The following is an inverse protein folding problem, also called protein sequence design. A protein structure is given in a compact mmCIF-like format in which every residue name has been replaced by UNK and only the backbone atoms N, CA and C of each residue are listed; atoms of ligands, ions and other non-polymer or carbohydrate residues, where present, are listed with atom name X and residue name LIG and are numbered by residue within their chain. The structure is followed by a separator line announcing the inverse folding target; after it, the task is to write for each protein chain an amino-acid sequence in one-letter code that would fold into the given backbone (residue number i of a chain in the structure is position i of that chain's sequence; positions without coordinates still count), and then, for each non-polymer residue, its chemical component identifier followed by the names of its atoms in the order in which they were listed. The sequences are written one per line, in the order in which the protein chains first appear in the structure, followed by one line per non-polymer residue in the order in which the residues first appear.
data_IF_747866606929
#
_entry.id   IF_747866606929
#
_cell.length_a   1.000
_cell.length_b   1.000
_cell.length_c   1.000
_cell.angle_alpha   90.00
_cell.angle_beta   90.00
_cell.angle_gamma   90.00
#
_symmetry.space_group_name_H-M   'P 1'
#
loop_
_entity.id
_entity.type
_entity.pdbx_description
1 polymer ?
#
# COMPACT_ATOMS: atom_id res chain seq x y z
N UNK A 1 -0.47 13.28 4.05
CA UNK A 1 1.19 13.03 4.90
C UNK A 1 1.89 12.29 4.14
N UNK A 2 3.39 12.74 3.44
CA UNK A 2 4.17 11.96 2.51
C UNK A 2 4.09 10.85 3.34
N UNK A 3 4.33 9.71 2.18
CA UNK A 3 4.60 8.24 2.72
C UNK A 3 6.31 8.27 3.44
N UNK A 4 7.52 8.70 2.76
CA UNK A 4 8.84 9.41 2.91
C UNK A 4 9.30 10.45 3.25
N UNK A 5 10.31 10.96 3.47
CA UNK A 5 10.99 12.29 3.21
C UNK A 5 12.07 12.55 2.07
N UNK A 6 12.85 13.53 2.16
CA UNK A 6 14.29 13.53 1.43
C UNK A 6 14.91 13.05 2.26
N UNK A 7 15.27 13.11 3.36
CA UNK A 7 16.36 12.03 4.49
C UNK A 7 16.12 10.78 3.83
N UNK A 8 14.88 9.96 4.06
CA UNK A 8 14.63 8.31 3.98
C UNK A 8 15.42 8.50 2.42
N UNK A 9 15.46 9.23 1.37
CA UNK A 9 16.04 9.03 0.21
C UNK A 9 17.41 9.18 0.17
N UNK A 10 17.55 10.02 0.54
CA UNK A 10 19.48 10.15 0.87
C UNK A 10 19.81 9.21 1.41
N UNK A 11 18.98 8.66 2.89
CA UNK A 11 19.84 7.75 3.33
C UNK A 11 20.13 5.93 2.43
N UNK A 12 18.54 6.13 1.76
CA UNK A 12 18.72 5.08 0.84
C UNK A 12 19.60 5.16 -0.53
N UNK A 13 19.82 5.65 -1.19
CA UNK A 13 20.12 6.05 -2.66
C UNK A 13 21.59 6.83 -2.36
N UNK A 14 21.87 7.95 -1.82
CA UNK A 14 22.57 8.95 -1.35
C UNK A 14 22.56 10.32 -2.17
N UNK A 15 23.00 10.86 -1.56
CA UNK A 15 22.98 12.51 -1.94
C UNK A 15 23.24 12.52 -3.29
N UNK A 16 24.38 11.81 -3.63
CA UNK A 16 24.98 11.70 -5.31
C UNK A 16 23.86 11.49 -6.46
N UNK A 17 23.43 10.24 -5.87
CA UNK A 17 22.59 9.69 -6.99
C UNK A 17 21.24 10.17 -6.77
N UNK A 18 20.72 10.84 -6.16
CA UNK A 18 18.91 11.71 -5.60
C UNK A 18 19.52 13.11 -6.35
N UNK A 19 20.64 13.72 -6.17
CA UNK A 19 21.14 14.51 -7.34
C UNK A 19 20.91 14.45 -9.07
N UNK A 20 21.62 13.13 -9.20
CA UNK A 20 21.87 12.83 -10.40
C UNK A 20 19.95 12.34 -10.85
N UNK A 21 19.57 11.69 -10.21
CA UNK A 21 17.83 11.82 -10.46
C UNK A 21 17.09 12.79 -11.20
N UNK A 22 17.31 13.70 -10.04
CA UNK A 22 16.60 14.97 -10.14
C UNK A 22 17.13 15.94 -10.78
N UNK A 23 18.12 15.80 -11.66
CA UNK A 23 19.47 17.06 -12.40
C UNK A 23 19.02 18.00 -11.91
N UNK A 24 19.52 18.14 -10.64
CA UNK A 24 20.15 19.07 -9.72
C UNK A 24 21.38 19.77 -9.84
N UNK A 25 21.66 20.56 -9.75
CA UNK A 25 22.91 21.52 -9.98
C UNK A 25 23.81 21.35 -8.72
N UNK A 26 25.31 21.29 -8.46
CA UNK A 26 26.33 20.79 -7.77
C UNK A 26 25.57 21.52 -6.29
N UNK A 27 24.97 22.93 -6.89
CA UNK A 27 24.62 24.26 -5.40
C UNK A 27 23.46 24.24 -5.36
N UNK A 28 22.49 23.39 -5.79
CA UNK A 28 20.85 23.31 -5.44
C UNK A 28 20.72 22.23 -4.69
N UNK A 29 19.75 22.94 -3.61
CA UNK A 29 19.38 22.02 -2.71
C UNK A 29 18.37 20.86 -3.10
N UNK A 30 18.81 19.43 -2.36
CA UNK A 30 17.83 18.40 -2.81
C UNK A 30 16.37 18.34 -1.66
N UNK A 31 16.44 18.92 -1.08
CA UNK A 31 14.77 19.36 -0.07
C UNK A 31 13.95 20.14 -1.41
N UNK A 32 14.66 20.63 -2.08
CA UNK A 32 13.85 21.49 -3.28
C UNK A 32 12.45 20.64 -3.74
N UNK A 33 12.02 21.88 -4.49
CA UNK A 33 10.62 21.59 -4.79
C UNK A 33 10.17 20.37 -5.83
N UNK A 34 11.27 19.90 -6.74
CA UNK A 34 11.09 18.85 -7.51
C UNK A 34 11.14 17.40 -6.86
N UNK A 35 12.02 17.18 -5.76
CA UNK A 35 12.28 16.40 -4.82
C UNK A 35 10.94 16.20 -4.40
N UNK A 36 10.17 17.28 -3.45
CA UNK A 36 9.34 17.33 -3.16
C UNK A 36 8.14 16.88 -4.02
N UNK A 37 7.93 17.35 -4.91
CA UNK A 37 6.62 16.99 -6.03
C UNK A 37 7.08 15.50 -5.86
N UNK A 38 8.26 15.06 -5.99
CA UNK A 38 8.20 13.24 -6.76
C UNK A 38 7.62 12.54 -5.48
N UNK A 39 8.30 12.82 -3.96
CA UNK A 39 7.83 12.38 -2.64
C UNK A 39 5.62 12.70 -2.47
N UNK A 40 5.22 13.96 -3.33
CA UNK A 40 4.28 13.98 -3.10
C UNK A 40 3.25 12.77 -4.28
N UNK A 41 3.55 13.18 -5.56
CA UNK A 41 3.24 12.15 -6.52
C UNK A 41 3.20 10.38 -5.85
N UNK A 42 4.20 10.08 -5.21
CA UNK A 42 4.29 8.93 -5.30
C UNK A 42 3.45 8.22 -3.81
N UNK A 43 2.64 9.17 -3.02
CA UNK A 43 2.16 9.20 -2.03
C UNK A 43 1.11 9.14 -2.62
N UNK A 44 0.68 10.00 -3.80
CA UNK A 44 -0.66 10.02 -3.89
C UNK A 44 -0.89 8.67 -4.44
N UNK A 45 -0.23 8.35 -5.49
CA UNK A 45 0.15 6.63 -5.76
C UNK A 45 -0.42 5.75 -5.28
N UNK A 46 0.54 5.55 -3.86
CA UNK A 46 0.35 4.92 -3.06
C UNK A 46 -1.18 4.81 -2.54
N UNK A 47 -1.82 5.63 -1.93
CA UNK A 47 -2.81 5.99 -1.71
C UNK A 47 -3.89 5.99 -2.55
N UNK A 48 -3.55 5.45 -3.81
CA UNK A 48 -4.70 5.21 -4.75
C UNK A 48 -5.06 3.69 -4.59
N UNK A 49 -3.64 3.19 -4.64
CA UNK A 49 -3.87 1.84 -3.90
C UNK A 49 -4.39 0.55 -2.78
N UNK A 50 -3.83 1.72 -1.98
CA UNK A 50 -4.21 1.37 -0.28
C UNK A 50 -5.28 1.48 0.14
N UNK A 51 -6.09 2.76 -0.81
CA UNK A 51 -6.99 3.21 -0.03
C UNK A 51 -8.55 2.39 -0.22
N UNK A 52 -8.41 1.06 -1.34
CA UNK A 52 -8.79 -0.24 -1.21
C UNK A 52 -9.52 -0.87 -0.20
N UNK A 53 -8.22 -0.66 0.78
CA UNK A 53 -8.16 -1.46 1.72
C UNK A 53 -8.35 -0.74 2.80
N UNK A 54 -7.60 0.04 3.21
CA UNK A 54 -7.08 1.00 4.30
C UNK A 54 -7.36 3.03 4.13
N UNK A 55 -7.95 3.15 5.41
CA UNK A 55 -8.37 4.34 5.44
C UNK A 55 -6.89 5.34 4.42
N UNK A 56 -7.62 6.30 3.83
CA UNK A 56 -5.44 6.57 3.30
C UNK A 56 -5.73 8.71 3.46
N UNK A 57 -4.80 9.46 4.06
CA UNK A 57 -3.31 8.82 3.94
C UNK A 57 -3.26 7.80 5.68
N UNK A 58 -2.48 6.97 5.41
CA UNK A 58 -1.90 5.53 6.23
C UNK A 58 -1.02 6.17 7.48
N UNK A 59 -1.40 7.01 8.50
CA UNK A 59 -0.83 7.44 9.37
C UNK A 59 0.49 6.68 9.80
N UNK A 60 0.32 5.57 10.05
CA UNK A 60 1.50 4.70 10.65
C UNK A 60 2.38 4.86 9.29
N UNK A 61 3.44 4.67 9.99
CA UNK A 61 4.82 5.15 8.87
C UNK A 61 5.06 3.72 8.95
N UNK A 62 5.43 2.68 8.35
CA UNK A 62 6.29 1.38 8.55
C UNK A 62 7.34 1.65 7.56
N UNK A 63 8.42 0.55 7.94
CA UNK A 63 9.82 0.59 7.05
C UNK A 63 9.36 0.46 5.70
N UNK A 64 8.01 -0.91 5.27
CA UNK A 64 7.70 -1.34 4.38
C UNK A 64 7.05 -0.47 3.42
N UNK A 65 6.30 0.96 3.96
CA UNK A 65 5.47 1.86 3.40
C UNK A 65 6.91 2.51 2.96
N UNK A 66 7.74 3.20 3.79
CA UNK A 66 8.72 4.06 3.75
C UNK A 66 9.73 3.88 2.12
N UNK A 67 10.28 2.43 2.41
CA UNK A 67 10.59 1.44 0.86
C UNK A 67 10.06 1.39 -0.39
N UNK A 68 8.72 1.86 -0.17
CA UNK A 68 7.77 1.74 -1.24
C UNK A 68 7.58 3.22 -1.95
N UNK A 69 7.43 4.13 -1.57
CA UNK A 69 7.25 5.41 -1.29
C UNK A 69 9.09 6.18 -2.39
N UNK A 70 9.97 5.31 -1.67
CA UNK A 70 11.14 6.08 -2.15
C UNK A 70 11.22 5.57 -3.19
N UNK A 71 10.85 3.97 -3.25
CA UNK A 71 11.30 3.59 -4.79
C UNK A 71 10.72 4.17 -5.82
N UNK A 72 9.32 4.40 -5.41
CA UNK A 72 8.11 5.16 -6.66
C UNK A 72 8.50 6.72 -7.01
N UNK A 73 9.28 7.65 -5.67
CA UNK A 73 9.85 8.94 -5.93
C UNK A 73 10.85 8.80 -6.67
N UNK A 74 12.10 7.69 -6.67
CA UNK A 74 13.38 7.54 -7.42
C UNK A 74 12.91 7.62 -9.07
N UNK A 75 11.79 6.76 -9.49
CA UNK A 75 11.07 6.64 -10.11
C UNK A 75 10.59 7.47 -10.95
N UNK A 76 10.08 8.72 -10.12
CA UNK A 76 9.55 9.73 -10.32
C UNK A 76 9.96 10.96 -11.40
N UNK A 77 11.26 10.63 -10.28
CA UNK A 77 12.08 11.56 -10.45
C UNK A 77 13.11 11.68 -11.81
N UNK A 78 13.29 10.26 -12.49
CA UNK A 78 14.10 9.74 -13.68
C UNK A 78 13.30 10.08 -14.69
N UNK A 79 12.20 10.70 -14.61
CA UNK A 79 10.86 11.56 -15.89
C UNK A 79 11.14 10.69 -17.02
N UNK A 80 11.37 9.43 -17.15
CA UNK A 80 10.91 8.67 -18.32
C UNK A 80 12.79 8.38 -18.92
N UNK A 81 13.56 8.69 -18.21
CA UNK A 81 14.82 8.26 -18.55
C UNK A 81 14.86 7.13 -18.33
N UNK A 82 15.95 5.90 -19.46
CA UNK A 82 15.93 4.79 -19.48
C UNK A 82 16.80 4.37 -18.30
N UNK A 83 16.69 3.82 -17.16
CA UNK A 83 17.21 3.26 -15.82
C UNK A 83 16.31 2.07 -15.74
N UNK A 84 16.66 1.15 -16.16
CA UNK A 84 16.31 -0.12 -15.85
C UNK A 84 16.00 -0.67 -14.75
N UNK A 85 17.09 -0.69 -13.41
CA UNK A 85 16.69 -1.06 -12.44
C UNK A 85 15.80 -0.30 -11.62
N UNK A 86 15.66 1.40 -11.83
CA UNK A 86 14.61 1.75 -11.00
C UNK A 86 13.33 1.68 -12.04
N UNK A 87 13.10 1.07 -13.44
CA UNK A 87 11.76 1.06 -13.58
C UNK A 87 11.22 -0.90 -12.61
N UNK A 88 12.77 -1.50 -12.80
CA UNK A 88 12.18 -2.76 -12.03
C UNK A 88 11.49 -2.66 -10.93
N UNK A 89 12.22 -1.79 -10.03
CA UNK A 89 11.60 -1.61 -8.23
C UNK A 89 10.71 -0.95 -8.30
N UNK A 90 10.53 0.26 -9.34
CA UNK A 90 9.32 0.60 -9.19
C UNK A 90 7.90 -0.70 -9.70
N UNK A 91 8.50 -1.64 -10.56
CA UNK A 91 7.71 -2.36 -10.82
C UNK A 91 7.33 -3.43 -9.75
N UNK A 92 8.35 -3.70 -8.87
CA UNK A 92 8.16 -4.55 -8.03
C UNK A 92 7.34 -3.75 -6.76
N UNK A 93 7.57 -2.62 -6.71
CA UNK A 93 6.42 -2.01 -6.11
C UNK A 93 5.47 -1.66 -5.92
N UNK A 94 4.92 -1.52 -7.22
CA UNK A 94 3.75 -1.45 -7.50
C UNK A 94 2.84 -2.77 -7.52
N UNK A 95 3.70 -3.87 -7.65
CA UNK A 95 3.03 -5.26 -7.40
C UNK A 95 3.12 -5.52 -6.31
N UNK A 96 3.54 -5.11 -5.29
CA UNK A 96 3.24 -5.37 -3.73
C UNK A 96 2.37 -4.68 -3.16
N UNK A 97 2.54 -3.19 -4.08
CA UNK A 97 0.87 -2.26 -3.14
C UNK A 97 -0.17 -2.83 -3.56
N UNK A 98 0.07 -3.39 -4.99
CA UNK A 98 -1.71 -4.71 -5.65
C UNK A 98 -1.84 -5.68 -4.66
N UNK A 99 -0.67 -6.33 -3.97
CA UNK A 99 -0.46 -7.58 -3.15
C UNK A 99 -1.09 -7.11 -1.75
N UNK A 100 -0.70 -5.93 -0.97
CA UNK A 100 -1.36 -5.15 -0.06
C UNK A 100 -2.43 -5.28 -0.25
N UNK A 101 -3.22 -4.64 -1.23
CA UNK A 101 -4.32 -4.00 -1.78
C UNK A 101 -5.58 -5.14 -1.14
N UNK A 102 -5.00 -6.47 -2.12
CA UNK A 102 -5.50 -7.81 -2.59
C UNK A 102 -5.52 -8.68 -1.07
N UNK A 103 -5.08 -7.97 0.16
CA UNK A 103 -4.52 -8.65 1.13
C UNK A 103 -3.85 -9.85 1.14
N UNK A 104 -3.39 -10.41 -0.05
CA UNK A 104 -2.18 -10.92 -0.03
C UNK A 104 -1.18 -11.20 1.17
N UNK A 105 -0.91 -9.50 1.31
CA UNK A 105 0.29 -9.31 1.97
C UNK A 105 -0.19 -8.73 2.94
N UNK A 106 0.74 -8.35 4.29
CA UNK A 106 -0.20 -7.52 5.64
C UNK A 106 1.29 -6.32 5.87
N UNK A 107 0.47 -5.17 6.06
CA UNK A 107 1.50 -4.19 6.85
C UNK A 107 2.26 -4.84 7.76
N UNK A 108 2.46 -5.75 8.59
CA UNK A 108 2.67 -6.27 9.94
C UNK A 108 2.49 -5.15 10.76
N UNK A 109 1.69 -5.00 10.89
CA UNK A 109 0.78 -4.09 12.05
C UNK A 109 -0.13 -4.99 12.80
N UNK A 110 -0.38 -4.85 14.58
CA UNK A 110 -0.68 -5.39 14.83
C UNK A 110 -2.17 -5.52 15.02
N UNK A 111 -3.19 -6.11 15.20
CA UNK A 111 -5.13 -6.23 15.47
C UNK A 111 -5.17 -4.76 15.40
N UNK A 112 -4.41 -4.14 16.90
CA UNK A 112 -4.94 -2.99 17.61
C UNK A 112 -4.67 -2.03 16.67
N UNK A 113 -3.29 -1.72 15.68
CA UNK A 113 -3.23 -0.77 15.23
C UNK A 113 -3.63 -1.18 13.37
N UNK A 114 -4.85 -2.08 13.31
CA UNK A 114 -5.62 -2.20 12.52
C UNK A 114 -6.88 -1.31 12.86
N UNK A 115 -7.48 -0.92 14.10
CA UNK A 115 -8.53 -0.31 14.10
C UNK A 115 -8.55 0.84 13.73
N UNK A 116 -7.73 1.56 12.93
CA UNK A 116 -7.94 2.25 11.74
C UNK A 116 -7.89 2.23 10.71
N UNK A 117 -8.07 0.75 10.15
CA UNK A 117 -8.02 -0.08 9.43
C UNK A 117 -9.86 0.61 8.64
N UNK A 118 -9.62 0.53 7.76
CA UNK A 118 -11.12 0.88 6.73
C UNK A 118 -11.66 -0.11 6.84
N UNK A 119 -13.09 -0.20 7.34
CA UNK A 119 -14.47 -0.63 6.42
C UNK A 119 -14.10 -1.21 5.50
N UNK A 120 -14.19 -2.75 5.60
CA UNK A 120 -14.01 -3.29 4.07
C UNK A 120 -15.49 -3.30 3.66
N UNK A 121 -15.75 -2.57 2.70
CA UNK A 121 -16.95 -2.13 1.99
C UNK A 121 -16.84 -3.96 1.20
N UNK A 122 -17.18 -4.64 1.70
CA UNK A 122 -17.49 -6.52 0.74
C UNK A 122 -16.54 -7.16 1.54
N UNK A 123 -16.05 -7.68 2.91
CA UNK A 123 -16.85 -8.32 3.25
C UNK A 123 -17.88 -8.71 3.33
N UNK A 124 -18.48 -9.95 2.50
CA UNK A 124 -19.88 -10.48 2.96
C UNK A 124 -19.63 -11.16 4.16
N UNK A 125 -20.31 -10.58 5.04
CA UNK A 125 -20.29 -11.24 6.31
C UNK A 125 -20.97 -13.23 5.51
N UNK A 126 -20.45 -13.87 5.03
CA UNK A 126 -21.27 -14.66 5.08
C UNK A 126 -21.72 -15.43 6.34
N UNK A 127 -22.56 -14.96 6.66
CA UNK A 127 -23.26 -15.09 7.69
C UNK A 127 -23.75 -16.50 7.31
N UNK A 128 -23.54 -17.30 7.85
CA UNK A 128 -23.90 -18.93 7.97
C UNK A 128 -25.25 -18.57 8.64
N UNK A 129 -26.29 -18.39 8.45
CA UNK A 129 -27.77 -18.79 8.52
C UNK A 129 -27.51 -20.17 8.83
N UNK A 130 -27.13 -20.90 10.10
CA UNK A 130 -27.03 -21.59 10.23
C UNK A 130 -28.64 -21.92 10.33
N UNK A 131 -29.65 -22.73 9.21
CA UNK A 131 -30.71 -23.46 8.65
C UNK A 131 -30.46 -24.02 10.31
N UNK A 132 -31.31 -23.79 10.89
CA UNK A 132 -31.62 -25.36 11.60
C UNK A 132 -32.68 -26.06 11.01
N UNK A 133 -31.85 -26.63 10.45
CA UNK A 133 -31.93 -28.42 9.65
C UNK A 133 -32.52 -28.81 11.39
N UNK A 134 -33.83 -28.56 11.46
CA UNK A 134 -34.53 -28.73 12.55
C UNK A 134 -34.46 -30.42 12.46
N UNK A 135 -34.22 -30.63 13.62
CA UNK A 135 -34.21 -32.67 13.87
C UNK A 135 -35.82 -33.10 13.86
N UNK A 136 -36.55 -31.96 14.59
CA UNK A 136 -37.95 -32.07 14.77
C UNK A 136 -38.42 -32.19 13.23
N UNK A 137 -38.45 -31.39 12.11
CA UNK A 137 -38.81 -31.46 10.83
C UNK A 137 -38.90 -33.01 10.68
N UNK A 138 -37.74 -33.77 10.04
CA UNK A 138 -37.60 -34.85 9.84
C UNK A 138 -38.14 -36.17 11.11
N UNK A 139 -38.38 -35.60 12.05
CA UNK A 139 -39.23 -36.97 12.88
C UNK A 139 -40.96 -36.56 12.55
N UNK A 140 -41.31 -35.06 12.22
CA UNK A 140 -42.57 -34.99 12.26
C UNK A 140 -42.94 -35.51 10.28
N UNK A 141 -41.73 -35.08 9.08
CA UNK A 141 -41.85 -36.38 8.43
C UNK A 141 -41.92 -37.96 8.26
N UNK A 142 -41.31 -38.60 9.10
CA UNK A 142 -41.01 -39.67 9.33
C UNK A 142 -42.64 -40.52 10.23
N UNK A 143 -43.31 -39.85 10.51
CA UNK A 143 -44.38 -40.02 11.44
C UNK A 143 -46.31 -39.92 10.82
N UNK A 144 -45.30 -39.29 9.37
CA UNK A 144 -46.68 -39.27 7.94
C UNK A 144 -46.51 -40.45 7.13
N UNK A 145 -45.79 -41.39 7.01
CA UNK A 145 -45.51 -42.46 6.53
C UNK A 145 -45.48 -43.71 7.42
N UNK A 146 -47.02 -43.58 8.20
CA UNK A 146 -47.43 -44.99 8.43
C UNK A 146 -48.90 -44.77 8.27
#
# INVERSE_FOLDING_TARGET
MPYCTVQDMVERFGERELRDCAELAADEAIDGAVVQAAIADASAEMDAHLGRRWRVPVTRRTPLLVMLACQIARYRLLDGREHEQAVRRYEEAIALLKALAEGKVTLGLSAEELSDAPVTAGAAEVRTERHPFDRDAKAAFLGRLR
#
